data_IF_431875342612
#
_entry.id   IF_431875342612
#
_cell.length_a   1.000
_cell.length_b   1.000
_cell.length_c   1.000
_cell.angle_alpha   90.00
_cell.angle_beta   90.00
_cell.angle_gamma   90.00
#
_symmetry.space_group_name_H-M   'P 1'
#
loop_
_entity.id
_entity.type
_entity.pdbx_description
1 polymer ?
#
# COMPACT_ATOMS: atom_id res chain seq x y z
N UNK A 1 -20.21 3.55 -2.03
CA UNK A 1 -18.69 3.22 -2.88
C UNK A 1 -18.93 2.09 -2.98
N UNK A 2 -18.98 1.86 -4.85
CA UNK A 2 -19.27 0.76 -5.16
C UNK A 2 -17.67 -0.46 -5.43
N UNK A 3 -16.91 -0.45 -4.36
CA UNK A 3 -15.53 -1.38 -4.87
C UNK A 3 -15.88 -2.56 -4.31
N UNK A 4 -16.84 -3.37 -3.81
CA UNK A 4 -17.32 -4.76 -3.65
C UNK A 4 -17.51 -5.69 -5.13
N UNK A 5 -17.69 -5.35 -6.33
CA UNK A 5 -17.82 -5.66 -7.20
C UNK A 5 -16.60 -6.42 -8.24
N UNK A 6 -15.32 -5.48 -8.38
CA UNK A 6 -14.20 -5.88 -9.08
C UNK A 6 -13.58 -6.71 -8.21
N UNK A 7 -13.60 -7.56 -7.44
CA UNK A 7 -12.62 -8.10 -6.60
C UNK A 7 -11.76 -9.21 -7.59
N UNK A 8 -12.55 -10.17 -8.77
CA UNK A 8 -12.29 -11.38 -9.51
C UNK A 8 -11.38 -10.99 -10.80
N UNK A 9 -11.29 -9.26 -10.75
CA UNK A 9 -10.66 -8.61 -11.72
C UNK A 9 -9.37 -8.34 -11.65
N UNK A 10 -9.56 -7.98 -10.37
CA UNK A 10 -7.65 -7.60 -9.75
C UNK A 10 -7.01 -8.51 -9.01
N UNK A 11 -7.42 -9.42 -8.43
CA UNK A 11 -6.94 -10.50 -8.21
C UNK A 11 -6.71 -11.04 -9.19
N UNK A 12 -6.84 -11.47 -10.70
CA UNK A 12 -6.03 -11.90 -11.57
C UNK A 12 -5.01 -11.22 -12.37
N UNK A 13 -5.53 -9.85 -12.01
CA UNK A 13 -4.25 -9.15 -12.76
C UNK A 13 -2.99 -9.05 -11.53
N UNK A 14 -3.35 -9.52 -10.05
CA UNK A 14 -2.41 -9.07 -9.14
C UNK A 14 -1.47 -10.81 -9.68
N UNK A 15 -2.23 -11.34 -9.53
CA UNK A 15 -1.78 -12.87 -10.06
C UNK A 15 -0.26 -12.65 -11.26
N UNK A 16 -1.28 -12.13 -12.22
CA UNK A 16 -0.25 -11.60 -13.42
C UNK A 16 0.86 -11.22 -13.06
N UNK A 17 0.91 -9.51 -12.36
CA UNK A 17 2.04 -8.98 -11.90
C UNK A 17 2.91 -9.94 -10.95
N UNK A 18 2.79 -10.72 -10.51
CA UNK A 18 3.16 -11.59 -9.16
C UNK A 18 4.33 -12.74 -10.50
N UNK A 19 3.49 -13.50 -11.68
CA UNK A 19 4.26 -14.30 -12.53
C UNK A 19 4.94 -13.30 -13.19
N UNK A 20 5.10 -12.55 -13.76
CA UNK A 20 5.56 -11.12 -14.40
C UNK A 20 6.74 -10.77 -13.91
N UNK A 21 6.90 -10.55 -12.06
CA UNK A 21 8.14 -10.73 -11.59
C UNK A 21 9.05 -11.77 -11.13
N UNK A 22 8.20 -13.10 -11.12
CA UNK A 22 8.91 -14.15 -10.79
C UNK A 22 9.41 -14.53 -12.30
N UNK A 23 9.53 -14.14 -13.14
CA UNK A 23 9.67 -13.92 -14.76
C UNK A 23 10.96 -12.87 -15.03
N UNK A 24 11.47 -11.87 -13.84
CA UNK A 24 12.49 -11.16 -13.79
C UNK A 24 12.01 -9.74 -14.98
N UNK A 25 10.24 -9.89 -15.32
CA UNK A 25 9.33 -8.70 -15.81
C UNK A 25 9.11 -7.44 -15.16
N UNK A 26 10.09 -7.08 -14.48
CA UNK A 26 9.57 -6.18 -13.19
C UNK A 26 9.17 -4.75 -13.72
N UNK A 27 9.12 -4.34 -14.64
CA UNK A 27 8.76 -2.93 -15.64
C UNK A 27 7.38 -3.15 -15.79
N UNK A 28 7.03 -4.08 -16.34
CA UNK A 28 5.40 -4.96 -16.60
C UNK A 28 4.97 -5.35 -15.29
N UNK A 29 5.65 -6.01 -14.55
CA UNK A 29 4.42 -6.26 -12.99
C UNK A 29 4.08 -4.88 -12.35
N UNK A 30 4.87 -3.82 -12.07
CA UNK A 30 4.52 -2.36 -11.75
C UNK A 30 3.76 -1.47 -12.82
N UNK A 31 3.75 -1.52 -13.67
CA UNK A 31 2.81 -1.27 -14.42
C UNK A 31 1.07 -1.73 -14.35
N UNK A 32 1.41 -3.24 -14.27
CA UNK A 32 0.09 -3.87 -13.61
C UNK A 32 -0.44 -3.65 -12.32
N UNK A 33 0.66 -3.35 -11.70
CA UNK A 33 0.26 -2.95 -9.96
C UNK A 33 -0.07 -1.63 -9.81
N UNK A 34 0.38 -0.55 -10.88
CA UNK A 34 0.12 0.51 -10.93
C UNK A 34 -1.17 0.80 -11.24
N UNK A 35 -1.92 0.06 -12.27
CA UNK A 35 -3.13 0.00 -12.95
C UNK A 35 -4.67 -0.46 -11.43
N UNK A 36 -3.72 -2.05 -10.94
CA UNK A 36 -4.54 -2.50 -9.60
C UNK A 36 -4.67 -0.83 -9.03
N UNK A 37 -3.56 -0.35 -8.28
CA UNK A 37 -4.26 0.50 -7.03
C UNK A 37 -4.48 2.10 -7.55
N UNK A 38 -4.87 2.35 -8.59
CA UNK A 38 -4.93 3.56 -9.23
C UNK A 38 -6.61 3.28 -9.73
N UNK A 39 -7.14 1.47 -10.15
CA UNK A 39 -8.18 1.64 -10.47
C UNK A 39 -9.03 1.13 -9.55
N UNK A 40 -8.67 0.39 -8.40
CA UNK A 40 -9.33 -0.60 -7.90
C UNK A 40 -9.00 -0.80 -6.23
N UNK A 41 -8.15 0.60 -5.97
CA UNK A 41 -8.13 0.58 -4.29
C UNK A 41 -8.25 -0.66 -3.76
N UNK A 42 -7.47 -1.52 -4.01
CA UNK A 42 -7.54 -2.93 -3.82
C UNK A 42 -6.93 -2.72 -1.48
N UNK A 43 -7.53 -3.74 -0.71
CA UNK A 43 -7.95 -3.56 0.52
C UNK A 43 -6.70 -3.91 1.14
N UNK A 44 -6.10 -5.29 0.69
CA UNK A 44 -4.76 -5.83 1.08
C UNK A 44 -3.71 -5.05 1.06
N UNK A 45 -2.86 -5.28 1.60
CA UNK A 45 -1.32 -5.06 2.31
C UNK A 45 -0.25 -5.44 0.89
N UNK A 46 -0.78 -6.60 0.56
CA UNK A 46 0.15 -7.20 -0.62
C UNK A 46 0.43 -6.27 -1.63
N UNK A 47 -0.89 -5.62 -2.07
CA UNK A 47 -1.28 -5.16 -3.54
C UNK A 47 -0.21 -3.65 -3.54
N UNK A 48 -0.09 -3.18 -2.48
CA UNK A 48 1.45 -1.86 -2.11
C UNK A 48 2.38 -2.27 -1.52
N UNK A 49 2.85 -3.43 -0.88
CA UNK A 49 3.91 -3.77 -0.39
C UNK A 49 4.86 -4.16 -1.66
N UNK A 50 4.53 -5.60 -2.00
CA UNK A 50 5.09 -6.01 -3.52
C UNK A 50 5.56 -4.96 -4.14
N UNK A 51 4.73 -3.76 -5.08
CA UNK A 51 5.61 -3.25 -5.83
C UNK A 51 6.50 -2.53 -5.17
N UNK A 52 6.23 -1.49 -3.94
CA UNK A 52 7.24 -1.06 -3.33
C UNK A 52 8.67 -1.65 -2.98
N UNK A 53 8.31 -2.75 -2.89
CA UNK A 53 9.78 -3.93 -2.36
C UNK A 53 10.74 -3.57 -3.75
N UNK A 54 9.73 -4.00 -4.31
CA UNK A 54 10.50 -4.09 -5.91
C UNK A 54 11.01 -2.53 -6.16
N UNK A 55 10.50 -1.49 -6.50
CA UNK A 55 10.63 -0.49 -6.48
C UNK A 55 12.20 -0.08 -5.22
N UNK A 56 12.01 -0.19 -4.31
CA UNK A 56 13.10 -0.36 -3.40
C UNK A 56 14.67 -1.18 -3.73
N UNK A 57 14.52 -2.44 -3.96
CA UNK A 57 15.23 -3.35 -5.08
C UNK A 57 15.53 -2.57 -5.71
N UNK A 58 15.18 -1.94 -6.62
CA UNK A 58 15.97 -1.03 -8.16
C UNK A 58 16.18 0.34 -7.84
N UNK A 59 16.44 0.90 -6.61
CA UNK A 59 16.85 2.15 -5.87
C UNK A 59 15.80 3.24 -6.42
N UNK A 60 14.99 2.60 -6.87
CA UNK A 60 13.80 3.43 -7.39
C UNK A 60 12.70 4.02 -5.88
N UNK A 61 13.60 4.51 -4.90
CA UNK A 61 12.81 5.19 -3.25
C UNK A 61 11.45 6.15 -3.71
N UNK A 62 11.62 6.99 -4.95
CA UNK A 62 10.39 7.68 -4.88
C UNK A 62 8.99 6.98 -5.53
N UNK A 63 9.57 6.22 -6.51
CA UNK A 63 8.14 5.01 -7.19
C UNK A 63 7.71 4.15 -5.65
N UNK A 64 8.83 4.02 -4.66
CA UNK A 64 8.59 2.96 -4.08
C UNK A 64 7.39 3.81 -3.25
N UNK A 65 7.53 4.92 -2.58
CA UNK A 65 6.95 5.61 -1.67
C UNK A 65 5.98 5.82 -2.50
N UNK A 66 5.19 6.16 -3.71
CA UNK A 66 3.91 6.30 -4.51
C UNK A 66 3.18 5.00 -3.72
N UNK A 67 3.67 4.04 -3.90
CA UNK A 67 3.00 3.02 -3.27
C UNK A 67 2.72 3.28 -1.97
N UNK A 68 2.92 3.38 -0.63
CA UNK A 68 3.10 3.41 0.05
C UNK A 68 2.03 4.89 0.86
N UNK A 69 1.90 6.07 -0.07
CA UNK A 69 1.34 6.72 0.15
C UNK A 69 -0.31 6.17 -0.77
N UNK A 70 -0.29 5.51 -1.65
CA UNK A 70 -1.56 4.47 -2.18
C UNK A 70 -2.03 3.89 -0.95
N UNK A 71 -1.32 2.86 -0.17
CA UNK A 71 -1.67 2.36 1.28
C UNK A 71 -2.24 3.38 2.11
N UNK A 72 -1.69 4.45 2.86
CA UNK A 72 -1.88 5.31 3.83
C UNK A 72 -3.87 5.40 2.86
N UNK A 73 -3.63 6.61 1.48
CA UNK A 73 -4.49 7.09 1.20
C UNK A 73 -5.82 6.52 1.14
N UNK A 74 -5.62 4.72 0.49
CA UNK A 74 -6.55 3.77 1.03
C UNK A 74 -7.07 3.35 2.40
N UNK A 75 -6.09 3.62 3.42
CA UNK A 75 -6.45 3.50 4.40
C UNK A 75 -7.32 4.67 5.29
N UNK A 76 -6.60 5.62 4.85
CA UNK A 76 -7.90 7.13 5.29
C UNK A 76 -9.40 6.97 4.64
N UNK A 77 -9.67 5.64 3.96
CA UNK A 77 -11.15 5.51 3.93
C UNK A 77 -11.59 3.63 4.25
N UNK A 78 -10.02 3.18 5.37
CA UNK A 78 -10.83 2.34 6.48
C UNK A 78 -11.24 2.29 7.28
N UNK A 79 -12.43 2.42 7.91
CA UNK A 79 -12.29 2.17 9.46
C UNK A 79 -12.70 1.36 10.51
N UNK A 80 -12.26 1.16 11.58
CA UNK A 80 -12.08 0.16 12.53
C UNK A 80 -11.10 -0.87 12.28
N UNK A 81 -11.15 -1.87 12.60
CA UNK A 81 -10.20 -3.07 13.02
C UNK A 81 -9.35 -3.10 11.33
N UNK A 82 -9.58 -2.72 10.43
CA UNK A 82 -8.96 -2.76 9.08
C UNK A 82 -8.08 -1.79 9.57
N UNK A 83 -8.69 -0.70 9.51
CA UNK A 83 -7.43 0.64 10.06
C UNK A 83 -6.04 -0.07 10.88
N UNK A 84 -6.39 -0.69 11.77
CA UNK A 84 -5.30 -0.96 12.99
C UNK A 84 -4.73 -1.65 12.25
N UNK A 85 -4.80 -3.27 11.71
CA UNK A 85 -4.31 -4.41 10.87
C UNK A 85 -3.41 -3.74 9.88
N UNK A 86 -3.83 -3.15 9.32
CA UNK A 86 -3.05 -2.31 8.01
C UNK A 86 -1.77 -1.18 8.76
N UNK A 87 -2.00 -0.51 9.73
CA UNK A 87 -1.16 0.13 10.55
C UNK A 87 0.25 -0.30 11.09
N UNK A 88 -0.47 -1.48 12.00
CA UNK A 88 0.90 -2.71 12.50
C UNK A 88 1.44 -3.11 11.43
N UNK A 89 1.07 -3.23 9.91
CA UNK A 89 1.61 -4.04 9.37
C UNK A 89 2.15 -3.19 8.33
N UNK A 90 2.18 -1.69 8.33
CA UNK A 90 2.50 -0.45 7.35
C UNK A 90 3.63 0.11 8.07
N UNK A 91 3.10 0.26 9.07
CA UNK A 91 3.21 1.23 10.25
C UNK A 91 4.89 1.54 10.38
N UNK A 92 5.66 0.18 10.53
CA UNK A 92 7.28 0.09 10.61
C UNK A 92 7.46 1.12 9.16
N UNK A 93 7.17 0.20 8.14
CA UNK A 93 7.32 0.66 6.60
C UNK A 93 7.68 2.11 6.24
N UNK A 94 5.86 3.00 6.84
CA UNK A 94 5.30 3.85 6.27
C UNK A 94 6.69 5.14 7.59
N UNK A 95 7.35 4.96 8.77
CA UNK A 95 7.79 5.50 9.61
C UNK A 95 9.24 5.51 9.30
N UNK A 96 9.97 4.16 8.72
CA UNK A 96 11.08 4.19 8.11
C UNK A 96 11.32 4.99 6.93
N UNK A 97 10.10 5.41 6.26
CA UNK A 97 9.88 5.99 4.75
C UNK A 97 9.89 7.71 5.09
N UNK A 98 8.80 7.87 5.93
CA UNK A 98 8.57 9.17 6.70
C UNK A 98 10.24 9.82 7.07
N UNK A 99 10.88 9.02 7.72
CA UNK A 99 12.12 10.04 8.65
C UNK A 99 12.82 9.91 7.53
N UNK A 100 12.63 9.32 6.57
CA UNK A 100 13.94 9.50 5.35
C UNK A 100 13.20 10.75 4.38
N UNK A 101 12.37 11.29 4.37
CA UNK A 101 12.12 12.16 3.39
C UNK A 101 11.42 12.73 4.11
N UNK A 102 11.51 13.59 5.62
CA UNK A 102 11.13 14.72 6.26
C UNK A 102 9.55 14.67 6.48
N UNK A 103 9.13 14.23 6.59
CA UNK A 103 7.33 13.64 6.64
C UNK A 103 7.10 13.62 8.37
N UNK A 104 6.40 14.38 8.76
CA UNK A 104 5.87 14.04 10.54
C UNK A 104 5.09 13.06 10.75
N UNK A 105 5.37 12.30 11.47
CA UNK A 105 4.38 11.54 11.89
C UNK A 105 2.87 12.12 12.28
N UNK A 106 2.73 12.97 12.78
CA UNK A 106 1.72 13.65 12.42
C UNK A 106 0.77 13.73 10.78
N UNK A 107 1.26 13.77 10.13
CA UNK A 107 0.71 13.62 8.35
C UNK A 107 0.18 12.10 8.44
N UNK A 108 0.14 10.99 9.35
CA UNK A 108 -0.29 9.83 8.41
C UNK A 108 -0.28 9.07 9.88
N UNK A 109 -0.28 9.58 11.12
CA UNK A 109 -0.67 8.89 12.27
C UNK A 109 -2.03 9.46 12.77
N UNK A 110 -3.09 9.09 12.61
CA UNK A 110 -4.56 9.60 13.53
C UNK A 110 -4.60 9.01 14.73
N UNK A 111 -3.89 10.01 15.49
CA UNK A 111 -4.14 10.04 17.02
C UNK A 111 -5.59 9.23 17.43
N UNK A 112 -5.14 7.61 17.70
CA UNK A 112 -6.15 7.17 18.89
C UNK A 112 -6.37 7.50 19.71
N UNK A 113 -7.99 8.10 19.98
CA UNK A 113 -8.84 8.71 21.10
C UNK A 113 -7.55 8.21 22.30
N UNK A 114 -6.99 8.39 23.24
CA UNK A 114 -6.60 7.84 24.74
C UNK A 114 -8.19 8.42 25.11
N UNK A 115 -8.76 7.62 25.14
CA UNK A 115 -10.30 7.01 26.35
C UNK A 115 -10.21 5.99 26.35
N UNK A 116 -9.21 5.70 27.43
CA UNK A 116 -9.54 4.92 28.97
C UNK A 116 -8.41 4.91 30.03
N UNK A 117 -8.73 5.73 30.72
CA UNK A 117 -8.22 5.91 31.99
C UNK A 117 -9.08 6.68 33.12
N UNK A 118 -10.10 5.58 33.37
CA UNK A 118 -10.76 5.43 34.48
C UNK A 118 -10.90 4.39 35.52
#
# INVERSE_FOLDING_TARGET
MQNEHHWPTYRRLFAQAVNLENAGATKAALEIYYEIVDKYWPIGAEYYRRPAALLEASGDHEGALVFVRFAVLNHLHLEGEAKDSVMAEFGPWVKRLAVGFGIEESDYVVEGDESNGE
#
